data_IF_014788991357
#
_entry.id   IF_014788991357
#
_cell.length_a   1.000
_cell.length_b   1.000
_cell.length_c   1.000
_cell.angle_alpha   90.00
_cell.angle_beta   90.00
_cell.angle_gamma   90.00
#
_symmetry.space_group_name_H-M   'P 1'
#
loop_
_entity.id
_entity.type
_entity.pdbx_description
1 polymer ?
#
# COMPACT_ATOMS: atom_id res chain seq x y z
N UNK A 1 -36.17 -66.55 16.41
CA UNK A 1 -34.58 -65.95 16.23
C UNK A 1 -34.45 -64.58 16.25
N UNK A 2 -35.11 -63.72 16.68
CA UNK A 2 -34.21 -62.55 17.61
C UNK A 2 -33.38 -61.73 16.58
N UNK A 3 -33.15 -60.65 16.20
CA UNK A 3 -33.53 -59.59 16.75
C UNK A 3 -31.82 -58.85 17.14
N UNK A 4 -32.15 -57.41 17.16
CA UNK A 4 -31.32 -57.01 17.15
C UNK A 4 -29.66 -55.94 16.33
N UNK A 5 -30.10 -54.94 15.91
CA UNK A 5 -30.11 -53.44 16.20
C UNK A 5 -28.59 -52.61 16.02
N UNK A 6 -28.45 -52.05 15.50
CA UNK A 6 -27.51 -50.74 15.62
C UNK A 6 -28.17 -49.66 14.60
N UNK A 7 -28.59 -48.31 14.83
CA UNK A 7 -28.37 -47.22 15.61
C UNK A 7 -27.01 -45.90 15.12
N UNK A 8 -27.17 -45.26 14.82
CA UNK A 8 -26.75 -43.75 14.89
C UNK A 8 -25.12 -43.43 14.91
N UNK A 9 -25.00 -42.21 14.10
CA UNK A 9 -25.85 -40.92 14.09
C UNK A 9 -25.08 -40.21 12.26
N UNK A 10 -26.58 -39.50 12.24
CA UNK A 10 -26.17 -38.27 11.54
C UNK A 10 -25.51 -37.11 12.60
N UNK A 11 -24.25 -36.21 12.07
CA UNK A 11 -23.71 -35.24 12.53
C UNK A 11 -24.30 -34.05 11.93
N UNK A 12 -25.22 -33.34 11.87
CA UNK A 12 -25.84 -32.44 11.05
C UNK A 12 -24.89 -31.07 11.81
N UNK A 13 -23.99 -30.49 11.24
CA UNK A 13 -23.32 -29.72 11.88
C UNK A 13 -23.79 -28.15 11.26
N UNK A 14 -24.77 -27.58 11.65
CA UNK A 14 -25.41 -26.17 11.63
C UNK A 14 -23.88 -25.28 11.64
N UNK A 15 -23.27 -24.72 10.58
CA UNK A 15 -22.47 -23.50 10.48
C UNK A 15 -23.63 -22.23 9.86
N UNK A 16 -23.41 -22.08 11.26
CA UNK A 16 -24.13 -20.64 10.96
C UNK A 16 -22.72 -19.79 10.68
N UNK A 17 -23.11 -19.51 9.34
CA UNK A 17 -21.91 -18.59 8.88
C UNK A 17 -22.68 -16.99 9.23
N UNK A 18 -22.14 -16.44 9.99
CA UNK A 18 -21.92 -14.84 10.25
C UNK A 18 -21.91 -14.38 8.73
N UNK A 19 -22.60 -13.88 7.98
CA UNK A 19 -22.92 -12.80 6.77
C UNK A 19 -22.32 -12.13 7.46
N UNK A 20 -21.28 -11.75 7.53
CA UNK A 20 -20.57 -10.10 7.88
C UNK A 20 -20.98 -9.07 5.99
N UNK A 21 -21.51 -8.51 6.42
CA UNK A 21 -22.03 -7.66 5.48
C UNK A 21 -20.35 -7.47 4.72
N UNK A 22 -20.12 -7.13 3.53
CA UNK A 22 -18.77 -6.62 3.12
C UNK A 22 -19.03 -5.46 3.40
N UNK A 23 -18.12 -4.04 4.37
CA UNK A 23 -18.07 -2.93 4.00
C UNK A 23 -17.29 -2.64 2.90
N UNK A 24 -18.22 -2.50 1.73
CA UNK A 24 -17.58 -1.71 0.71
C UNK A 24 -16.72 -0.59 0.76
N UNK A 25 -15.75 -0.88 0.78
CA UNK A 25 -14.26 0.12 0.93
C UNK A 25 -14.41 0.57 -0.65
N UNK A 26 -15.45 1.68 -0.81
CA UNK A 26 -15.15 2.41 -2.02
C UNK A 26 -13.64 3.00 -2.26
N UNK A 27 -12.70 2.36 -3.24
CA UNK A 27 -11.60 2.50 -3.70
C UNK A 27 -12.48 3.97 -4.45
N UNK A 28 -12.58 4.60 -3.90
CA UNK A 28 -12.41 6.72 -4.20
C UNK A 28 -10.78 6.03 -5.18
N UNK A 29 -11.45 6.65 -6.65
CA UNK A 29 -10.39 6.62 -7.70
C UNK A 29 -9.81 8.65 -7.93
N UNK A 30 -9.03 8.44 -6.60
CA UNK A 30 -8.20 9.63 -5.89
C UNK A 30 -7.70 10.20 -7.44
N UNK A 31 -8.13 10.71 -8.36
CA UNK A 31 -7.29 11.93 -8.92
C UNK A 31 -6.33 12.33 -8.12
N UNK A 32 -5.12 12.22 -8.70
CA UNK A 32 -3.77 12.28 -7.64
C UNK A 32 -3.51 13.53 -7.66
N UNK A 33 -3.37 14.17 -6.20
CA UNK A 33 -3.37 15.61 -6.11
C UNK A 33 -2.31 16.14 -6.19
N UNK A 34 -1.07 15.39 -7.30
CA UNK A 34 0.29 16.53 -7.45
C UNK A 34 1.21 15.54 -6.96
N UNK A 35 2.18 16.34 -6.84
CA UNK A 35 3.89 15.90 -5.98
C UNK A 35 3.20 15.97 -4.33
N UNK A 36 2.94 16.84 -4.40
CA UNK A 36 1.91 17.14 -2.22
C UNK A 36 0.60 17.63 -2.49
N UNK A 37 -0.74 16.95 -1.86
CA UNK A 37 -1.41 17.31 -1.47
C UNK A 37 -2.43 16.38 -0.73
N UNK A 38 -3.76 17.02 -0.32
CA UNK A 38 -4.45 16.81 0.33
C UNK A 38 -5.01 15.16 0.28
N UNK A 39 -5.59 14.53 0.95
CA UNK A 39 -6.24 13.19 0.76
C UNK A 39 -7.32 13.03 1.21
N UNK A 40 -7.30 13.54 2.24
CA UNK A 40 -8.64 14.30 3.62
C UNK A 40 -7.84 15.65 4.16
N UNK A 41 -8.43 16.35 3.65
CA UNK A 41 -10.13 16.57 3.29
C UNK A 41 -9.66 16.99 1.79
N UNK A 42 -11.19 16.60 0.88
CA UNK A 42 -11.28 16.85 -0.14
C UNK A 42 -10.40 18.31 -1.03
N UNK A 43 -9.83 18.05 -2.03
CA UNK A 43 -8.65 19.54 -2.21
C UNK A 43 -9.80 19.89 -3.17
N UNK A 44 -9.54 21.43 -3.74
CA UNK A 44 -9.82 22.16 -4.73
C UNK A 44 -10.19 21.19 -5.99
N UNK A 45 -8.96 20.85 -6.08
CA UNK A 45 -8.47 20.21 -7.48
C UNK A 45 -7.30 20.12 -7.84
N UNK A 46 -6.61 19.76 -8.73
CA UNK A 46 -4.93 19.59 -9.26
C UNK A 46 -4.99 19.94 -10.58
N UNK A 47 -4.22 20.54 -10.79
CA UNK A 47 -3.51 20.94 -12.75
C UNK A 47 -1.91 21.42 -12.27
N UNK A 48 -1.00 20.57 -12.88
CA UNK A 48 0.33 20.87 -13.17
C UNK A 48 0.82 22.52 -13.51
N UNK A 49 -0.05 22.50 -14.64
CA UNK A 49 0.25 23.63 -15.07
C UNK A 49 0.20 25.22 -14.61
N UNK A 50 -1.04 24.79 -13.28
CA UNK A 50 -1.16 26.08 -12.62
C UNK A 50 -0.29 25.91 -10.66
N UNK A 51 -0.30 24.58 -10.86
CA UNK A 51 0.30 24.41 -9.41
C UNK A 51 0.65 25.11 -8.69
N UNK A 52 1.82 25.85 -9.51
CA UNK A 52 3.23 27.54 -8.59
C UNK A 52 1.90 28.52 -8.35
N UNK A 53 0.68 28.44 -9.11
CA UNK A 53 0.14 30.10 -9.05
C UNK A 53 -0.20 29.77 -7.44
N UNK A 54 -0.35 30.60 -6.76
CA UNK A 54 -0.72 31.34 -5.56
C UNK A 54 -1.60 32.06 -5.58
N UNK A 55 -2.83 32.17 -4.58
CA UNK A 55 -2.89 30.84 -3.81
C UNK A 55 -3.67 29.94 -4.43
N UNK A 56 -3.44 28.56 -3.78
CA UNK A 56 -4.35 26.94 -3.98
C UNK A 56 -4.36 27.03 -5.58
N UNK A 57 -3.26 27.25 -5.83
CA UNK A 57 -3.19 26.48 -7.65
C UNK A 57 -3.82 27.25 -8.57
N UNK A 58 -4.34 28.29 -7.94
CA UNK A 58 -5.15 28.92 -8.79
C UNK A 58 -6.95 28.51 -9.36
N UNK A 59 -7.07 27.43 -8.28
CA UNK A 59 -8.23 27.16 -8.20
C UNK A 59 -9.33 27.93 -7.27
N UNK A 60 -10.25 28.16 -7.70
CA UNK A 60 -11.77 28.71 -7.37
C UNK A 60 -12.30 27.79 -5.97
N UNK A 61 -12.92 27.68 -5.32
CA UNK A 61 -13.68 27.36 -3.94
C UNK A 61 -14.96 26.43 -4.85
N UNK A 62 -14.84 25.31 -4.74
CA UNK A 62 -15.88 24.56 -5.35
C UNK A 62 -16.97 23.71 -4.34
N UNK A 63 -16.33 22.91 -3.20
CA UNK A 63 -17.02 22.22 -2.34
C UNK A 63 -16.50 22.57 -1.20
N UNK A 64 -17.12 22.85 0.04
CA UNK A 64 -16.59 22.70 1.24
C UNK A 64 -17.02 20.74 1.47
N UNK A 65 -15.88 20.64 2.35
CA UNK A 65 -15.91 19.42 2.95
C UNK A 65 -16.31 19.07 4.77
N UNK A 66 -17.83 18.46 5.00
CA UNK A 66 -17.88 18.78 6.15
C UNK A 66 -16.47 18.16 7.05
N UNK A 67 -16.20 18.69 8.24
CA UNK A 67 -14.73 17.96 8.96
C UNK A 67 -15.37 18.20 10.70
N UNK A 68 -14.78 17.26 10.96
CA UNK A 68 -14.92 17.41 12.48
C UNK A 68 -13.95 18.24 13.09
N UNK A 69 -13.71 18.90 14.46
CA UNK A 69 -13.00 19.21 15.18
C UNK A 69 -11.71 18.74 15.75
N UNK A 70 -11.74 17.38 15.93
CA UNK A 70 -10.77 16.72 16.54
C UNK A 70 -10.37 15.41 15.14
N UNK A 71 -10.90 15.54 13.90
CA UNK A 71 -10.17 14.89 12.73
C UNK A 71 -8.93 15.32 12.87
N UNK A 72 -7.60 13.84 12.15
CA UNK A 72 -6.24 14.63 11.77
C UNK A 72 -6.95 14.69 9.92
N UNK A 73 -5.84 15.61 9.48
CA UNK A 73 -5.53 15.45 8.09
C UNK A 73 -4.78 14.23 7.78
N UNK A 74 -5.27 13.80 6.00
CA UNK A 74 -3.86 13.07 5.69
C UNK A 74 -3.54 13.60 3.94
N UNK A 75 -2.06 13.48 3.70
CA UNK A 75 -1.50 14.00 2.53
C UNK A 75 -1.30 12.77 1.79
N UNK A 76 -1.66 13.17 0.59
CA UNK A 76 -0.28 12.07 -0.12
C UNK A 76 0.85 12.89 -1.22
N UNK A 77 2.03 12.11 -0.77
CA UNK A 77 3.18 12.57 -1.20
C UNK A 77 3.83 11.65 -2.13
N UNK A 78 4.11 12.18 -2.94
CA UNK A 78 4.23 11.41 -4.71
C UNK A 78 6.19 11.50 -5.06
N UNK A 79 6.63 12.43 -4.23
CA UNK A 79 8.45 12.88 -4.57
C UNK A 79 8.46 13.44 -3.19
N UNK A 80 9.56 13.56 -2.85
CA UNK A 80 10.64 13.87 -1.58
C UNK A 80 10.26 15.70 -1.74
N UNK A 81 9.66 15.74 -0.93
CA UNK A 81 9.84 17.71 -0.97
C UNK A 81 10.21 18.10 0.52
N UNK A 82 10.15 19.51 0.21
CA UNK A 82 10.96 20.40 1.32
C UNK A 82 9.70 21.74 1.24
N UNK A 83 10.20 22.87 2.31
CA UNK A 83 9.73 24.00 3.25
C UNK A 83 8.08 23.42 3.01
N UNK A 84 7.16 22.53 3.70
CA UNK A 84 6.45 22.28 3.71
C UNK A 84 5.39 22.91 4.69
N UNK A 85 4.47 23.83 4.14
CA UNK A 85 3.54 25.11 5.13
C UNK A 85 2.60 24.71 4.87
N UNK A 86 2.05 24.62 6.03
CA UNK A 86 0.46 24.12 6.33
C UNK A 86 -0.34 25.45 7.34
N UNK A 87 -1.54 25.91 6.27
CA UNK A 87 -1.53 27.40 7.03
C UNK A 87 -3.79 26.86 6.83
N UNK A 88 -4.19 27.89 7.20
CA UNK A 88 -5.53 28.09 7.46
C UNK A 88 -6.23 29.42 6.89
N UNK A 89 -7.16 29.78 6.54
CA UNK A 89 -7.99 31.46 6.57
C UNK A 89 -9.51 31.16 6.16
N UNK A 90 -9.68 31.93 7.46
CA UNK A 90 -11.41 32.26 6.55
C UNK A 90 -11.84 33.03 6.00
N UNK A 91 -11.10 33.34 4.95
CA UNK A 91 -10.89 33.82 3.91
C UNK A 91 -10.98 32.75 3.06
N UNK A 92 -11.80 32.73 1.90
CA UNK A 92 -11.41 31.52 0.40
C UNK A 92 -10.35 32.34 -0.07
N UNK A 93 -9.95 33.35 -0.20
CA UNK A 93 -8.64 33.69 -0.97
C UNK A 93 -7.45 33.87 -0.23
N UNK A 94 -7.32 33.09 0.83
CA UNK A 94 -5.87 32.77 1.81
C UNK A 94 -5.47 34.21 2.37
N UNK A 95 -6.39 35.46 2.07
CA UNK A 95 -5.66 36.42 2.63
C UNK A 95 -5.49 37.04 4.01
N UNK A 96 -5.73 36.43 4.40
CA UNK A 96 -5.86 36.28 6.12
C UNK A 96 -5.32 34.53 6.48
N UNK A 97 -4.59 34.07 6.04
CA UNK A 97 -3.32 33.44 6.36
C UNK A 97 -2.97 33.02 7.78
N UNK A 98 -3.32 31.92 8.00
CA UNK A 98 -2.38 31.64 9.70
C UNK A 98 -1.38 30.65 9.38
N UNK A 99 -0.22 30.23 9.80
CA UNK A 99 0.70 28.98 9.57
C UNK A 99 0.17 27.87 10.63
N UNK A 100 -0.61 27.13 10.12
CA UNK A 100 -0.47 25.92 11.67
C UNK A 100 -0.08 25.22 11.91
N UNK A 101 1.43 24.88 10.78
CA UNK A 101 2.19 23.80 10.48
C UNK A 101 3.47 24.05 9.76
N UNK A 102 4.65 23.45 9.76
CA UNK A 102 5.40 23.60 9.23
C UNK A 102 6.75 22.88 9.14
N UNK A 103 6.80 21.82 7.89
CA UNK A 103 7.73 20.35 8.14
C UNK A 103 9.34 20.98 7.22
N UNK A 104 10.00 20.45 7.73
CA UNK A 104 11.43 20.56 6.57
C UNK A 104 11.45 19.76 5.43
N UNK A 105 11.22 18.85 5.47
CA UNK A 105 11.35 18.26 4.49
C UNK A 105 10.15 17.18 5.03
N UNK A 106 9.34 16.03 3.96
CA UNK A 106 8.96 14.76 3.66
C UNK A 106 8.97 14.06 2.50
N UNK A 107 9.53 12.64 2.52
CA UNK A 107 9.73 11.64 1.60
C UNK A 107 8.61 11.59 0.63
N UNK A 108 8.56 10.44 -0.06
CA UNK A 108 7.23 10.19 -0.95
C UNK A 108 6.55 8.79 0.31
N UNK A 109 5.06 9.03 0.22
CA UNK A 109 4.10 8.24 0.80
C UNK A 109 3.22 9.03 1.63
N UNK A 110 2.59 8.39 2.25
CA UNK A 110 1.61 9.21 3.25
C UNK A 110 1.96 9.88 4.22
N UNK A 111 1.39 10.98 4.28
CA UNK A 111 1.78 11.87 5.64
C UNK A 111 0.25 12.49 6.52
N UNK A 112 0.58 12.14 7.72
CA UNK A 112 -0.86 12.55 8.72
C UNK A 112 -0.07 13.58 10.00
N UNK A 113 -1.24 14.76 9.60
CA UNK A 113 -1.21 15.42 11.13
C UNK A 113 -2.24 15.53 11.45
N UNK A 114 -1.78 14.45 12.74
CA UNK A 114 -3.08 14.35 13.91
C UNK A 114 -3.53 15.28 14.54
N UNK A 115 -4.97 15.01 14.61
CA UNK A 115 -5.99 16.21 14.74
C UNK A 115 -6.35 16.12 15.79
N UNK A 116 -5.67 15.61 16.92
CA UNK A 116 -6.05 15.99 18.33
C UNK A 116 -6.24 17.19 18.93
N UNK A 117 -7.04 17.89 18.92
CA UNK A 117 -7.54 19.61 19.39
C UNK A 117 -6.66 20.22 18.32
N UNK A 118 -6.12 19.78 17.39
CA UNK A 118 -5.51 20.74 16.40
C UNK A 118 -6.29 22.36 15.92
N UNK A 119 -7.42 22.01 15.55
CA UNK A 119 -8.33 22.72 15.22
C UNK A 119 -9.32 23.64 16.64
N UNK A 120 -9.21 22.97 17.78
CA UNK A 120 -9.72 23.23 19.02
C UNK A 120 -8.90 24.36 19.93
N UNK A 121 -7.71 24.22 19.98
CA UNK A 121 -6.51 25.35 20.40
C UNK A 121 -6.64 26.35 19.77
N UNK A 122 -6.54 26.24 17.96
CA UNK A 122 -6.54 27.65 17.48
C UNK A 122 -8.31 28.27 17.45
N UNK A 123 -9.15 27.69 18.44
CA UNK A 123 -10.25 28.18 19.35
C UNK A 123 -11.33 28.24 17.68
N UNK A 124 -11.77 27.55 16.92
CA UNK A 124 -12.30 27.16 16.20
C UNK A 124 -14.02 26.18 16.77
N UNK A 125 -15.06 26.44 16.47
CA UNK A 125 -16.10 26.10 16.96
C UNK A 125 -16.86 25.17 15.64
N UNK A 126 -18.17 24.70 15.89
CA UNK A 126 -19.03 23.89 14.98
C UNK A 126 -19.59 25.00 14.54
N UNK A 127 -19.35 24.70 12.68
CA UNK A 127 -20.12 25.75 11.78
C UNK A 127 -19.29 26.92 11.25
N UNK A 128 -17.86 26.50 11.78
CA UNK A 128 -16.79 27.99 11.36
C UNK A 128 -16.83 27.01 9.81
N UNK A 129 -16.11 27.91 9.44
CA UNK A 129 -15.16 27.65 7.39
C UNK A 129 -14.02 28.03 7.81
N UNK A 130 -13.59 27.40 6.79
CA UNK A 130 -11.99 27.83 6.90
C UNK A 130 -11.80 27.31 5.30
N UNK A 131 -10.53 27.72 4.82
CA UNK A 131 -9.50 27.34 3.51
C UNK A 131 -8.40 26.87 4.03
N UNK A 132 -8.02 25.61 4.19
CA UNK A 132 -6.63 25.03 4.18
C UNK A 132 -5.52 25.05 3.14
N UNK A 133 -4.67 25.52 3.30
CA UNK A 133 -3.83 25.44 2.35
C UNK A 133 -2.16 24.98 1.99
N UNK A 134 -1.65 24.08 1.69
CA UNK A 134 -0.48 23.32 1.63
C UNK A 134 0.32 24.13 0.52
N UNK A 135 1.55 24.47 0.89
CA UNK A 135 2.58 25.27 0.41
C UNK A 135 3.73 23.85 0.70
N UNK A 136 4.46 23.76 -0.31
CA UNK A 136 5.71 22.94 -0.84
C UNK A 136 6.51 23.02 -1.69
N UNK A 137 7.63 22.85 -1.86
CA UNK A 137 9.32 23.01 -2.81
C UNK A 137 9.05 21.31 -2.91
N UNK A 138 9.17 20.87 -4.66
CA UNK A 138 9.07 19.91 -5.05
C UNK A 138 11.12 19.61 -5.54
N UNK A 139 11.49 18.95 -4.90
CA UNK A 139 12.91 18.35 -4.67
C UNK A 139 13.59 18.11 -5.85
N UNK A 140 12.59 17.45 -6.88
CA UNK A 140 12.94 16.92 -8.10
C UNK A 140 12.73 17.96 -9.19
N UNK A 141 11.78 18.84 -9.00
CA UNK A 141 11.19 19.34 -10.78
C UNK A 141 11.86 20.71 -10.03
N UNK A 142 12.15 21.29 -8.91
CA UNK A 142 12.42 22.34 -8.24
C UNK A 142 11.68 23.70 -8.36
N UNK A 143 10.53 22.81 -8.70
CA UNK A 143 8.71 23.94 -8.69
C UNK A 143 7.87 23.83 -7.05
N UNK A 144 7.75 24.70 -6.91
CA UNK A 144 7.01 25.47 -5.74
C UNK A 144 5.25 24.94 -5.88
N UNK A 145 4.54 24.21 -5.56
CA UNK A 145 3.13 23.53 -5.35
C UNK A 145 2.25 24.24 -4.29
N UNK A 146 1.16 24.34 -4.86
CA UNK A 146 0.00 25.36 -3.73
C UNK A 146 -0.96 24.45 -3.96
N UNK A 147 -1.83 23.91 -2.67
CA UNK A 147 -2.85 23.39 -3.02
C UNK A 147 -4.11 23.74 -2.05
N UNK A 148 -5.48 23.61 -1.85
CA UNK A 148 -6.50 23.85 -0.94
C UNK A 148 -7.24 23.13 -0.64
N UNK A 149 -8.04 23.15 0.25
CA UNK A 149 -9.21 22.73 0.79
C UNK A 149 -10.22 23.02 1.75
N UNK A 150 -11.48 23.20 0.85
CA UNK A 150 -12.21 23.97 1.60
C UNK A 150 -13.51 23.33 2.94
N UNK A 151 -13.27 23.66 4.20
CA UNK A 151 -13.75 22.67 5.36
C UNK A 151 -14.51 23.51 6.01
N UNK A 152 -16.09 23.08 6.88
CA UNK A 152 -16.97 23.83 7.40
C UNK A 152 -17.04 22.56 8.70
N UNK A 153 -16.81 23.30 9.45
CA UNK A 153 -16.46 22.56 10.77
C UNK A 153 -17.88 21.53 11.63
N UNK A 154 -18.43 20.49 11.67
CA UNK A 154 -19.90 20.00 11.94
C UNK A 154 -19.29 18.92 12.98
N UNK A 155 -20.56 18.59 14.04
CA UNK A 155 -20.88 17.95 14.89
C UNK A 155 -20.92 16.84 14.26
N UNK A 156 -21.51 16.32 13.45
CA UNK A 156 -22.14 14.89 12.84
C UNK A 156 -21.12 14.22 11.99
N UNK A 157 -20.18 14.69 11.42
CA UNK A 157 -18.90 14.14 10.96
C UNK A 157 -18.02 13.63 11.60
N UNK A 158 -18.13 12.27 12.51
CA UNK A 158 -17.33 12.20 12.82
C UNK A 158 -16.42 11.03 12.26
N UNK A 159 -15.68 11.64 10.98
CA UNK A 159 -14.72 10.74 10.53
C UNK A 159 -13.38 10.19 11.14
N UNK A 160 -13.24 9.05 11.75
CA UNK A 160 -11.91 8.45 12.03
C UNK A 160 -11.38 8.13 10.46
N UNK A 161 -10.72 9.19 10.32
CA UNK A 161 -9.46 9.18 9.19
C UNK A 161 -8.71 7.84 9.70
N UNK A 162 -8.45 7.02 9.82
CA UNK A 162 -7.30 6.18 9.98
C UNK A 162 -6.12 6.21 9.82
N UNK A 163 -5.50 7.27 10.17
CA UNK A 163 -4.09 8.35 9.48
C UNK A 163 -3.21 7.10 9.48
N UNK A 164 -2.53 6.71 8.34
CA UNK A 164 -0.93 6.11 9.07
C UNK A 164 0.40 6.77 8.06
N UNK A 165 1.10 7.61 8.46
CA UNK A 165 2.24 7.76 8.18
C UNK A 165 3.47 6.67 7.27
N UNK A 166 3.29 6.54 6.38
CA UNK A 166 4.17 5.91 5.37
C UNK A 166 5.44 6.51 4.70
N UNK A 167 5.42 7.97 4.71
CA UNK A 167 6.52 9.14 4.88
C UNK A 167 7.10 9.54 5.69
N UNK A 168 8.40 9.59 6.48
CA UNK A 168 9.23 10.06 7.15
C UNK A 168 9.16 11.76 6.38
N UNK A 169 9.09 11.96 7.83
CA UNK A 169 8.91 13.61 7.71
C UNK A 169 9.84 14.14 8.94
N UNK A 170 10.35 15.23 8.64
CA UNK A 170 11.65 16.18 9.44
C UNK A 170 10.88 17.55 9.84
N UNK A 171 10.76 17.66 10.52
CA UNK A 171 10.24 19.56 11.18
C UNK A 171 11.37 19.98 12.01
N UNK A 172 11.42 21.15 11.00
CA UNK A 172 12.47 22.34 11.49
C UNK A 172 11.88 22.85 13.00
N UNK A 173 13.25 22.60 14.14
CA UNK A 173 12.62 23.09 15.73
C UNK A 173 12.95 24.71 15.38
N UNK A 174 12.08 25.36 14.99
CA UNK A 174 12.25 27.17 15.24
C UNK A 174 10.71 27.41 16.77
N UNK A 175 12.29 27.62 17.65
CA UNK A 175 11.26 27.65 19.01
C UNK A 175 10.74 28.86 19.14
N UNK A 176 9.47 28.61 19.84
CA UNK A 176 9.02 29.59 21.39
C UNK A 176 8.52 28.62 22.07
N UNK A 177 9.15 28.31 23.46
CA UNK A 177 8.59 27.28 24.80
C UNK A 177 7.95 26.46 24.87
N UNK A 178 8.73 25.45 25.10
CA UNK A 178 8.42 24.10 26.39
C UNK A 178 9.07 23.46 26.89
N UNK A 179 10.67 23.76 26.43
CA UNK A 179 11.16 21.97 27.26
C UNK A 179 11.25 20.67 26.76
N UNK A 180 11.73 20.34 25.75
CA UNK A 180 12.55 19.06 26.05
C UNK A 180 13.33 18.54 24.50
N UNK A 181 14.41 18.89 25.22
CA UNK A 181 15.07 18.46 24.17
C UNK A 181 15.30 17.04 23.40
N UNK A 182 14.80 16.53 22.55
CA UNK A 182 14.90 15.32 21.77
C UNK A 182 15.01 15.40 20.08
N UNK A 183 16.50 14.96 19.67
CA UNK A 183 16.48 14.44 18.31
C UNK A 183 15.77 13.38 18.56
N UNK A 184 14.67 13.69 17.77
CA UNK A 184 14.01 12.33 17.65
C UNK A 184 14.03 11.75 15.95
N UNK A 185 15.02 11.21 15.78
CA UNK A 185 15.19 9.89 15.30
C UNK A 185 14.09 9.02 15.78
N UNK A 186 12.75 9.21 14.79
CA UNK A 186 11.52 8.42 15.04
C UNK A 186 12.27 6.63 14.99
N UNK A 187 13.12 6.26 15.92
CA UNK A 187 13.26 5.10 15.93
C UNK A 187 11.72 4.66 17.20
N UNK A 188 11.02 4.02 16.07
CA UNK A 188 9.63 3.05 17.13
C UNK A 188 9.62 2.54 18.17
N UNK A 189 9.11 4.16 18.70
CA UNK A 189 8.89 3.51 20.40
C UNK A 189 7.69 3.33 20.68
N UNK A 190 6.98 2.63 20.44
CA UNK A 190 5.80 1.75 20.94
C UNK A 190 5.38 2.44 22.02
N UNK A 191 4.80 3.47 22.06
CA UNK A 191 3.69 3.35 23.19
C UNK A 191 2.89 1.87 23.34
N UNK A 192 2.98 1.10 24.52
CA UNK A 192 2.05 0.19 24.98
C UNK A 192 0.68 0.80 25.33
N UNK A 193 0.04 0.97 24.09
CA UNK A 193 -1.58 0.72 23.80
C UNK A 193 -1.88 -0.15 23.50
N UNK A 194 -2.55 -1.09 24.08
CA UNK A 194 -3.49 -2.56 24.07
C UNK A 194 -3.68 -2.24 22.13
N UNK A 195 -3.39 -2.64 21.25
CA UNK A 195 -3.88 -3.19 20.03
C UNK A 195 -4.76 -4.55 20.20
N UNK A 196 -5.89 -4.48 20.39
CA UNK A 196 -6.21 -5.93 19.81
C UNK A 196 -5.76 -6.26 18.50
N UNK A 197 -5.19 -7.22 18.47
CA UNK A 197 -4.43 -8.31 17.66
C UNK A 197 -5.10 -8.35 16.07
N UNK A 198 -6.23 -7.68 15.64
CA UNK A 198 -6.87 -7.93 14.33
C UNK A 198 -6.30 -6.69 13.20
N UNK A 199 -5.63 -6.03 13.43
CA UNK A 199 -5.56 -5.00 12.59
C UNK A 199 -4.24 -4.78 11.69
N UNK A 200 -2.99 -5.48 11.87
CA UNK A 200 -1.39 -5.69 11.72
C UNK A 200 -1.14 -6.87 10.90
N UNK A 201 -2.29 -7.59 10.47
CA UNK A 201 -2.35 -9.04 10.28
C UNK A 201 -2.27 -9.31 8.88
N UNK A 202 -1.79 -8.29 8.05
CA UNK A 202 -1.43 -8.40 6.04
C UNK A 202 0.35 -8.90 6.27
N UNK A 203 1.14 -8.18 6.66
CA UNK A 203 2.58 -8.15 6.64
C UNK A 203 2.92 -9.25 6.88
N UNK A 204 2.75 -10.28 8.12
CA UNK A 204 2.40 -11.23 8.60
C UNK A 204 2.26 -12.44 7.78
N UNK A 205 1.23 -12.23 6.90
CA UNK A 205 1.09 -13.59 6.11
C UNK A 205 1.69 -13.94 4.85
N UNK A 206 2.30 -12.58 4.13
CA UNK A 206 3.31 -12.71 3.22
C UNK A 206 4.31 -13.45 2.75
N UNK A 207 5.11 -13.01 3.95
CA UNK A 207 6.28 -14.29 4.59
C UNK A 207 6.22 -15.73 4.26
N UNK A 208 4.77 -15.51 5.49
CA UNK A 208 4.71 -16.90 5.90
C UNK A 208 4.17 -17.91 4.54
N UNK A 209 3.47 -17.35 3.57
CA UNK A 209 3.60 -18.35 2.44
C UNK A 209 5.14 -18.03 1.79
N UNK A 210 5.97 -17.08 1.28
CA UNK A 210 7.20 -17.45 0.92
C UNK A 210 7.95 -18.28 1.32
N UNK A 211 7.75 -18.55 2.89
CA UNK A 211 8.83 -19.67 3.38
C UNK A 211 8.23 -20.82 3.00
N UNK A 212 6.81 -21.20 3.46
CA UNK A 212 6.25 -22.34 3.04
C UNK A 212 6.79 -22.74 1.69
N UNK A 213 6.17 -21.76 1.11
CA UNK A 213 6.78 -22.07 -1.06
C UNK A 213 7.54 -22.53 -1.08
N UNK A 214 8.92 -21.67 -0.46
CA UNK A 214 10.50 -22.28 -0.63
C UNK A 214 10.77 -23.39 -0.38
N UNK A 215 10.11 -24.11 0.73
CA UNK A 215 10.05 -25.00 1.60
C UNK A 215 9.69 -26.52 0.68
N UNK A 216 8.48 -26.27 0.69
CA UNK A 216 7.93 -27.33 -0.42
C UNK A 216 8.59 -27.37 -1.54
N UNK A 217 8.55 -26.30 -2.09
CA UNK A 217 9.86 -26.29 -3.93
C UNK A 217 11.32 -27.16 -3.69
N UNK A 218 11.89 -26.75 -2.29
CA UNK A 218 12.78 -27.30 -1.86
C UNK A 218 12.62 -29.02 -1.77
N UNK A 219 12.06 -29.32 -0.87
CA UNK A 219 11.51 -30.70 -0.45
C UNK A 219 10.98 -31.36 -2.14
N UNK A 220 10.48 -30.74 -3.06
CA UNK A 220 10.20 -31.61 -4.30
C UNK A 220 11.37 -31.46 -5.30
N UNK A 221 12.11 -31.01 -5.46
CA UNK A 221 13.56 -30.81 -5.98
C UNK A 221 14.38 -31.56 -5.31
N UNK A 222 14.59 -31.92 -3.61
CA UNK A 222 15.39 -32.70 -3.56
C UNK A 222 14.65 -34.13 -3.59
N UNK A 223 13.75 -33.85 -3.47
CA UNK A 223 12.90 -35.71 -3.62
C UNK A 223 13.52 -36.08 -5.01
N UNK A 224 13.16 -35.26 -6.31
CA UNK A 224 13.55 -35.25 -7.70
C UNK A 224 14.98 -35.87 -8.10
N UNK A 225 15.97 -35.28 -7.39
CA UNK A 225 17.11 -35.67 -7.35
C UNK A 225 17.54 -37.10 -6.78
N UNK A 226 17.51 -37.56 -5.54
CA UNK A 226 17.39 -38.91 -4.69
C UNK A 226 16.96 -39.49 -5.58
N UNK A 227 15.31 -39.44 -6.14
CA UNK A 227 14.41 -40.79 -6.70
C UNK A 227 15.22 -41.23 -8.06
N UNK A 228 15.45 -40.11 -8.93
CA UNK A 228 16.50 -39.92 -10.37
C UNK A 228 17.73 -41.08 -10.29
N UNK A 229 18.06 -40.87 -9.08
CA UNK A 229 19.41 -41.33 -8.93
C UNK A 229 19.46 -42.88 -8.02
N UNK A 230 18.23 -43.29 -7.72
CA UNK A 230 17.89 -44.53 -7.28
C UNK A 230 17.14 -44.75 -8.59
N UNK A 231 16.40 -44.50 -9.21
CA UNK A 231 16.24 -44.80 -10.30
C UNK A 231 17.02 -45.61 -11.54
N UNK A 232 18.42 -45.05 -11.69
CA UNK A 232 19.47 -45.17 -12.82
C UNK A 232 19.93 -46.53 -12.19
N UNK A 233 20.13 -46.90 -10.85
CA UNK A 233 20.80 -47.83 -9.89
C UNK A 233 19.92 -49.17 -10.46
N UNK A 234 18.35 -49.38 -11.19
CA UNK A 234 17.80 -50.40 -10.95
C UNK A 234 17.86 -50.45 -12.37
N UNK A 235 18.24 -49.79 -13.30
CA UNK A 235 18.66 -50.06 -14.68
C UNK A 235 19.91 -50.89 -14.97
N UNK A 236 20.49 -50.73 -14.17
CA UNK A 236 22.02 -51.60 -14.16
C UNK A 236 22.27 -52.94 -14.43
N UNK A 237 20.87 -53.51 -13.32
CA UNK A 237 20.83 -55.02 -12.69
C UNK A 237 19.79 -55.57 -13.93
N UNK A 238 18.96 -54.71 -14.90
CA UNK A 238 18.35 -55.61 -15.40
C UNK A 238 19.28 -55.57 -17.18
N UNK A 239 20.22 -54.63 -17.23
CA UNK A 239 20.54 -54.68 -18.65
C UNK A 239 21.83 -55.64 -18.61
N UNK A 240 22.20 -56.29 -17.23
CA UNK A 240 22.97 -57.40 -17.21
C UNK A 240 22.34 -58.87 -17.58
N UNK A 241 21.11 -58.66 -17.45
CA UNK A 241 20.19 -60.10 -17.94
C UNK A 241 20.08 -60.43 -19.61
N UNK A 242 20.18 -59.27 -20.47
CA UNK A 242 19.86 -58.97 -21.88
C UNK A 242 21.16 -59.31 -22.54
N UNK A 243 22.43 -59.49 -22.48
CA UNK A 243 23.75 -59.67 -22.80
C UNK A 243 24.15 -61.26 -23.46
N UNK A 244 22.94 -61.97 -22.99
CA UNK A 244 22.82 -63.39 -23.56
C UNK A 244 22.06 -63.72 -24.85
N UNK A 245 21.19 -62.92 -24.87
CA UNK A 245 20.14 -62.71 -26.47
C UNK A 245 19.96 -62.63 -27.52
N UNK A 246 21.15 -61.48 -28.13
CA UNK A 246 21.02 -60.81 -29.16
C UNK A 246 22.47 -60.41 -29.82
N UNK A 247 22.38 -61.81 -30.45
CA UNK A 247 23.35 -62.21 -31.68
C UNK A 247 22.39 -62.90 -32.73
N UNK A 248 21.83 -61.66 -33.00
CA UNK A 248 21.10 -61.78 -34.24
C UNK A 248 20.39 -60.47 -34.57
N UNK A 249 21.18 -60.00 -35.60
CA UNK A 249 20.22 -58.84 -36.70
C UNK A 249 21.07 -57.54 -36.53
N UNK A 250 22.52 -57.57 -36.80
CA UNK A 250 22.63 -56.89 -38.18
C UNK A 250 21.69 -57.31 -39.18
N UNK A 251 21.56 -55.93 -39.55
CA UNK A 251 21.33 -55.65 -41.08
C UNK A 251 20.17 -54.81 -41.11
N UNK A 252 19.98 -53.77 -41.25
CA UNK A 252 19.08 -52.89 -42.29
C UNK A 252 19.95 -51.95 -42.36
N UNK A 253 20.53 -51.47 -43.23
CA UNK A 253 21.45 -50.38 -44.31
C UNK A 253 20.12 -49.78 -44.59
N UNK A 254 20.06 -48.50 -44.63
CA UNK A 254 19.28 -47.88 -45.90
C UNK A 254 19.78 -46.32 -45.75
N UNK A 255 21.03 -46.01 -46.98
CA UNK A 255 21.60 -45.50 -47.90
C UNK A 255 20.16 -44.54 -48.50
N UNK A 256 19.67 -43.34 -47.84
CA UNK A 256 19.28 -42.49 -48.44
C UNK A 256 20.38 -41.14 -49.35
N UNK A 257 20.29 -41.49 -50.27
CA UNK A 257 21.44 -40.47 -51.36
C UNK A 257 20.42 -39.02 -51.16
N UNK A 258 21.68 -37.61 -51.02
CA UNK A 258 21.16 -36.58 -51.50
C UNK A 258 21.19 -36.56 -52.93
N UNK A 259 20.54 -35.35 -53.61
CA UNK A 259 20.59 -34.88 -54.75
C UNK A 259 20.44 -33.46 -54.38
N UNK A 260 21.36 -32.27 -55.02
CA UNK A 260 21.16 -31.07 -54.55
C UNK A 260 20.72 -30.61 -56.66
N UNK A 261 20.07 -30.14 -57.16
CA UNK A 261 20.59 -28.96 -57.68
C UNK A 261 19.25 -27.99 -58.95
N UNK A 262 19.78 -26.63 -58.57
CA UNK A 262 19.91 -25.22 -59.32
C UNK A 262 18.71 -25.76 -60.74
N UNK A 263 17.87 -24.18 -60.56
CA UNK A 263 17.41 -23.86 -60.80
C UNK A 263 17.23 -22.34 -61.24
N UNK A 264 17.70 -20.71 -61.60
CA UNK A 264 17.27 -20.05 -61.82
C UNK A 264 17.95 -19.52 -62.92
N UNK A 265 17.88 -18.52 -64.28
CA UNK A 265 17.76 -17.07 -63.89
C UNK A 265 16.68 -16.76 -64.88
N UNK A 266 16.78 -15.04 -64.48
CA UNK A 266 16.41 -13.95 -65.68
C UNK A 266 14.66 -13.46 -65.18
#
# INVERSE_FOLDING_TARGET
>A
MLSLTHILPLALAAASGASASPTTIQKRDISYPGVLGFLEPTPRGWDYSTMGTSPCGGFTTVNQTYYGLSTGMEFQVSNDVSNVVISYSTSSDMSNAVTLATIESATAGTMCLDGENLFEDEGFNFGDDITLQVFYHDEVTEQDGYQCADISFTSDHVMSVTCSNTSTIITKNGGSSTSSDSTTTVTVTAKSGKVTPLQAGWIGACVTIAVFGFALLALWYFGAIFFSRNALRRSEIQLGSHRMAEHSLDDISLHRRTTVDHKTPL
#
